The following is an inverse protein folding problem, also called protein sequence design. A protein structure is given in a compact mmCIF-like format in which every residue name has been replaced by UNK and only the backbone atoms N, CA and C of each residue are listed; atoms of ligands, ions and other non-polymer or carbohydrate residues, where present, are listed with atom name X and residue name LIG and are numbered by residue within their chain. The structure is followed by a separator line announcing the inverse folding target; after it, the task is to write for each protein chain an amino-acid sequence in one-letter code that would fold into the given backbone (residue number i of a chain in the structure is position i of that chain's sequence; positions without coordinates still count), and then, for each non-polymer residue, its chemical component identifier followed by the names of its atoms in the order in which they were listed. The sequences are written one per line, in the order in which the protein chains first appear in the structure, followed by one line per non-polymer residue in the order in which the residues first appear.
data_IF_707143933409
#
_entry.id   IF_707143933409
#
_cell.length_a   1.000
_cell.length_b   1.000
_cell.length_c   1.000
_cell.angle_alpha   90.00
_cell.angle_beta   90.00
_cell.angle_gamma   90.00
#
_symmetry.space_group_name_H-M   'P 1'
#
loop_
_entity.id
_entity.type
_entity.pdbx_description
1 polymer ?
#
# COMPACT_ATOMS: atom_id res chain seq x y z
N UNK A 1 -57.44 -2.44 -17.15
CA UNK A 1 -56.12 -2.82 -18.08
C UNK A 1 -54.89 -2.79 -17.29
N UNK A 2 -54.47 -3.98 -17.11
CA UNK A 2 -53.26 -3.87 -16.40
C UNK A 2 -52.12 -3.85 -16.76
N UNK A 3 -51.51 -2.84 -16.45
CA UNK A 3 -50.15 -2.57 -16.81
C UNK A 3 -49.21 -3.49 -17.11
N UNK A 4 -48.71 -3.85 -18.41
CA UNK A 4 -48.02 -4.66 -19.31
C UNK A 4 -46.31 -4.35 -18.73
N UNK A 5 -45.91 -4.67 -17.81
CA UNK A 5 -43.91 -4.47 -17.60
C UNK A 5 -43.78 -4.24 -18.55
N UNK A 6 -42.57 -3.04 -18.81
CA UNK A 6 -41.88 -2.85 -19.13
C UNK A 6 -40.37 -3.73 -18.55
N UNK A 7 -40.24 -5.23 -18.95
CA UNK A 7 -39.47 -5.54 -18.51
C UNK A 7 -38.34 -5.60 -19.56
N UNK A 8 -37.36 -4.47 -19.95
CA UNK A 8 -36.44 -4.23 -21.10
C UNK A 8 -35.32 -5.34 -19.86
N UNK A 9 -35.01 -6.35 -21.25
CA UNK A 9 -34.24 -6.87 -20.90
C UNK A 9 -32.85 -6.27 -20.99
N UNK A 10 -32.37 -5.72 -19.32
CA UNK A 10 -30.71 -4.94 -20.08
C UNK A 10 -30.31 -5.76 -20.46
N UNK A 11 -29.50 -5.47 -21.93
CA UNK A 11 -28.18 -6.35 -22.67
C UNK A 11 -27.07 -5.72 -21.40
N UNK A 12 -26.17 -6.35 -21.46
CA UNK A 12 -24.29 -6.11 -20.98
C UNK A 12 -23.69 -4.96 -22.27
N UNK A 13 -24.59 -5.28 -23.22
CA UNK A 13 -24.16 -3.89 -24.44
C UNK A 13 -24.85 -2.73 -24.52
N UNK A 14 -26.19 -2.63 -23.81
CA UNK A 14 -27.11 -1.15 -23.27
C UNK A 14 -25.65 -0.23 -22.77
N UNK A 15 -25.51 1.17 -23.45
CA UNK A 15 -25.04 2.00 -23.22
C UNK A 15 -25.76 2.85 -21.90
N UNK A 16 -27.03 2.74 -21.96
CA UNK A 16 -27.54 3.02 -20.37
C UNK A 16 -27.36 2.21 -18.99
N UNK A 17 -26.86 1.24 -19.28
CA UNK A 17 -26.75 0.25 -18.20
C UNK A 17 -25.13 0.33 -18.15
N UNK A 18 -23.91 0.42 -18.84
CA UNK A 18 -22.28 0.75 -19.13
C UNK A 18 -22.39 2.20 -18.08
N UNK A 19 -22.70 3.18 -18.52
CA UNK A 19 -23.28 4.52 -17.95
C UNK A 19 -23.51 4.34 -16.73
N UNK A 20 -24.62 3.44 -16.08
CA UNK A 20 -25.00 3.32 -14.71
C UNK A 20 -23.69 2.74 -13.98
N UNK A 21 -23.12 1.94 -15.02
CA UNK A 21 -22.79 1.28 -13.68
C UNK A 21 -20.82 1.78 -13.69
N UNK A 22 -20.50 2.77 -14.89
CA UNK A 22 -19.42 3.95 -14.88
C UNK A 22 -19.97 4.36 -13.24
N UNK A 23 -21.05 5.13 -13.33
CA UNK A 23 -21.51 6.16 -12.35
C UNK A 23 -21.36 5.69 -10.71
N UNK A 24 -22.12 4.13 -11.26
CA UNK A 24 -21.62 3.22 -9.39
C UNK A 24 -20.42 3.04 -9.26
N UNK A 25 -19.41 2.38 -10.67
CA UNK A 25 -18.43 2.27 -10.26
C UNK A 25 -17.21 3.46 -9.51
N UNK A 26 -17.33 4.98 -10.06
CA UNK A 26 -16.58 6.32 -10.05
C UNK A 26 -17.39 6.58 -8.68
N UNK A 27 -18.32 6.10 -8.02
CA UNK A 27 -18.99 6.30 -6.75
C UNK A 27 -18.20 5.57 -5.54
N UNK A 28 -18.16 4.51 -5.71
CA UNK A 28 -17.57 3.68 -4.75
C UNK A 28 -15.80 3.93 -5.12
N UNK A 29 -15.37 4.50 -5.78
CA UNK A 29 -13.79 4.35 -5.88
C UNK A 29 -14.02 5.82 -5.22
N UNK A 30 -14.31 6.72 -5.52
CA UNK A 30 -14.79 8.09 -4.76
C UNK A 30 -14.56 8.10 -3.25
N UNK A 31 -15.74 7.14 -3.04
CA UNK A 31 -16.02 6.74 -1.68
C UNK A 31 -15.11 5.54 -0.74
N UNK A 32 -14.25 5.28 -1.14
CA UNK A 32 -13.17 4.10 -1.23
C UNK A 32 -14.09 3.20 -0.49
N UNK A 33 -15.17 2.15 -1.43
CA UNK A 33 -15.69 1.23 -0.58
C UNK A 33 -14.89 0.04 -1.21
N UNK A 34 -14.50 -0.21 -0.46
CA UNK A 34 -13.33 -1.45 -0.76
C UNK A 34 -14.29 -2.59 -0.59
N UNK A 35 -15.24 -3.30 0.16
CA UNK A 35 -15.55 -4.02 0.24
C UNK A 35 -16.64 -4.12 -1.04
N UNK A 36 -17.32 -2.97 -1.12
CA UNK A 36 -18.66 -3.30 -2.56
C UNK A 36 -17.36 -3.24 -3.81
N UNK A 37 -16.61 -2.35 -4.17
CA UNK A 37 -15.34 -2.24 -5.22
C UNK A 37 -15.06 -4.20 -5.05
N UNK A 38 -14.58 -4.92 -4.15
CA UNK A 38 -14.15 -6.41 -4.69
C UNK A 38 -15.57 -7.34 -4.23
N UNK A 39 -16.54 -7.33 -4.32
CA UNK A 39 -17.97 -7.85 -4.65
C UNK A 39 -18.51 -7.32 -5.82
N UNK A 40 -18.55 -6.42 -6.85
CA UNK A 40 -18.88 -5.82 -7.52
C UNK A 40 -17.68 -6.25 -9.25
N UNK A 41 -16.14 -6.19 -8.62
CA UNK A 41 -15.62 -6.49 -9.64
C UNK A 41 -15.43 -8.11 -10.06
N UNK A 42 -15.67 -8.90 -8.76
CA UNK A 42 -15.76 -10.30 -9.09
C UNK A 42 -17.37 -10.68 -9.78
N UNK A 43 -18.42 -10.08 -9.56
CA UNK A 43 -19.87 -10.03 -10.19
C UNK A 43 -19.35 -9.76 -11.58
N UNK A 44 -18.99 -8.93 -11.65
CA UNK A 44 -18.68 -8.48 -13.19
C UNK A 44 -18.02 -9.77 -13.99
N UNK A 45 -16.61 -9.44 -13.56
CA UNK A 45 -15.65 -10.92 -13.50
C UNK A 45 -16.64 -12.07 -13.89
N UNK A 46 -17.36 -12.63 -12.95
CA UNK A 46 -18.29 -13.58 -13.29
C UNK A 46 -18.93 -13.99 -14.45
N UNK A 47 -19.98 -12.90 -14.71
CA UNK A 47 -21.37 -12.33 -15.88
C UNK A 47 -20.40 -12.64 -17.16
N UNK A 48 -18.93 -11.59 -17.19
CA UNK A 48 -18.19 -11.61 -18.26
C UNK A 48 -17.81 -12.90 -18.79
N UNK A 49 -17.11 -13.97 -17.82
CA UNK A 49 -16.60 -14.88 -18.45
C UNK A 49 -18.01 -15.56 -18.83
N UNK A 50 -19.30 -15.89 -18.14
CA UNK A 50 -20.08 -16.90 -18.48
C UNK A 50 -20.59 -16.62 -20.07
N UNK A 51 -20.37 -15.13 -20.00
CA UNK A 51 -21.42 -14.56 -21.36
C UNK A 51 -20.06 -14.54 -21.98
N UNK A 52 -18.99 -15.29 -22.20
CA UNK A 52 -17.46 -14.49 -22.89
C UNK A 52 -18.12 -14.68 -24.56
N UNK A 53 -18.86 -15.43 -25.06
CA UNK A 53 -18.70 -15.80 -26.51
C UNK A 53 -20.06 -14.25 -26.75
N UNK A 54 -20.97 -14.04 -26.43
CA UNK A 54 -21.77 -12.69 -26.81
C UNK A 54 -21.19 -11.97 -26.51
N UNK A 55 -19.80 -11.70 -25.48
CA UNK A 55 -19.28 -10.13 -25.59
C UNK A 55 -18.17 -10.42 -26.76
N UNK A 56 -17.45 -11.25 -26.97
CA UNK A 56 -16.42 -11.72 -28.14
C UNK A 56 -16.45 -11.28 -29.17
N UNK A 57 -18.05 -11.12 -29.70
CA UNK A 57 -18.67 -10.34 -31.14
C UNK A 57 -18.73 -8.83 -30.14
N UNK A 58 -18.10 -8.54 -29.25
CA UNK A 58 -18.52 -6.84 -29.31
C UNK A 58 -16.91 -6.01 -28.64
N UNK A 59 -16.08 -6.44 -29.15
CA UNK A 59 -14.39 -6.45 -28.36
C UNK A 59 -14.35 -4.90 -27.64
N UNK A 60 -14.94 -3.92 -28.04
CA UNK A 60 -15.33 -3.07 -27.39
C UNK A 60 -16.03 -2.87 -26.13
N UNK A 61 -16.81 -3.60 -26.01
CA UNK A 61 -17.58 -3.72 -24.82
C UNK A 61 -16.66 -4.62 -24.11
N UNK A 62 -15.84 -5.80 -24.25
CA UNK A 62 -15.31 -6.30 -23.37
C UNK A 62 -13.93 -5.74 -23.10
N UNK A 63 -13.46 -5.22 -23.61
CA UNK A 63 -12.37 -4.11 -23.10
C UNK A 63 -13.04 -2.87 -22.09
N UNK A 64 -14.46 -2.14 -22.40
CA UNK A 64 -15.03 -1.96 -21.70
C UNK A 64 -14.76 -2.17 -20.09
N UNK A 65 -15.26 -3.40 -19.99
CA UNK A 65 -15.79 -4.39 -18.72
C UNK A 65 -14.31 -4.19 -17.90
N UNK A 66 -13.03 -5.34 -18.84
CA UNK A 66 -12.16 -5.08 -18.01
C UNK A 66 -11.75 -4.00 -17.77
N UNK A 67 -11.92 -2.35 -17.97
CA UNK A 67 -11.75 -1.33 -17.70
C UNK A 67 -12.16 -1.04 -16.18
N UNK A 68 -13.38 -1.18 -15.99
CA UNK A 68 -13.85 -1.00 -14.90
C UNK A 68 -13.70 -1.69 -14.03
N UNK A 69 -13.69 -2.80 -14.18
CA UNK A 69 -12.79 -4.34 -13.50
C UNK A 69 -11.45 -3.90 -12.92
N UNK A 70 -10.93 -3.53 -13.67
CA UNK A 70 -9.11 -2.99 -13.45
C UNK A 70 -9.36 -2.17 -12.10
N UNK A 71 -9.88 -1.31 -12.26
CA UNK A 71 -10.23 0.05 -11.26
C UNK A 71 -11.25 -0.55 -10.19
N UNK A 72 -12.03 -1.14 -10.33
CA UNK A 72 -12.35 -1.98 -8.93
C UNK A 72 -11.45 -2.99 -7.92
N UNK A 73 -10.92 -3.75 -9.03
CA UNK A 73 -9.89 -4.25 -8.56
C UNK A 73 -8.65 -3.81 -7.51
N UNK A 74 -7.99 -2.62 -7.97
CA UNK A 74 -7.39 -1.15 -8.14
C UNK A 74 -8.60 -0.55 -6.25
N UNK A 75 -9.08 -0.62 -6.16
CA UNK A 75 -9.79 0.02 -5.20
C UNK A 75 -9.92 -1.03 -4.26
N UNK A 76 -10.16 -2.33 -4.42
CA UNK A 76 -10.51 -3.57 -3.79
C UNK A 76 -9.18 -4.12 -3.21
N UNK A 77 -8.08 -3.58 -3.51
CA UNK A 77 -6.85 -4.26 -3.44
C UNK A 77 -6.53 -5.13 -2.07
N UNK A 78 -6.87 -4.64 -0.74
CA UNK A 78 -6.56 -5.09 0.64
C UNK A 78 -7.61 -6.67 0.59
N UNK A 79 -8.73 -6.86 -0.11
CA UNK A 79 -9.53 -8.25 0.05
C UNK A 79 -9.07 -8.90 -1.23
N UNK A 80 -8.22 -8.46 -2.24
CA UNK A 80 -8.09 -9.73 -3.77
C UNK A 80 -6.92 -10.52 -2.34
N UNK A 81 -7.13 -11.47 -3.32
CA UNK A 81 -6.19 -12.89 -3.45
C UNK A 81 -4.53 -12.30 -3.49
N UNK A 82 -3.61 -12.72 -2.91
CA UNK A 82 -2.15 -12.55 -3.62
C UNK A 82 -2.05 -13.00 -4.84
N UNK A 83 -2.53 -13.22 -5.58
CA UNK A 83 -2.12 -13.61 -6.98
C UNK A 83 -2.83 -12.70 -7.34
N UNK A 84 -4.16 -12.07 -7.45
CA UNK A 84 -4.51 -11.03 -8.17
C UNK A 84 -4.43 -9.82 -7.54
N UNK A 85 -3.66 -9.46 -6.97
CA UNK A 85 -2.62 -8.15 -6.45
C UNK A 85 -1.24 -8.27 -7.33
N UNK A 86 -0.56 -9.50 -7.24
CA UNK A 86 0.68 -9.93 -8.06
C UNK A 86 0.20 -9.22 -9.71
N UNK A 87 -0.88 -10.24 -10.34
CA UNK A 87 -1.21 -9.82 -11.71
C UNK A 87 -1.84 -8.34 -12.03
N UNK A 88 -2.54 -7.52 -10.54
CA UNK A 88 -2.61 -6.00 -10.88
C UNK A 88 -1.47 -5.63 -11.07
N UNK A 89 -0.32 -5.59 -10.05
CA UNK A 89 1.07 -4.69 -10.31
C UNK A 89 1.71 -5.45 -11.80
N UNK A 90 1.84 -6.70 -12.06
CA UNK A 90 2.35 -7.31 -13.24
C UNK A 90 1.68 -5.98 -14.47
N UNK A 91 0.43 -6.30 -14.92
CA UNK A 91 -0.16 -6.21 -16.16
C UNK A 91 -0.74 -4.53 -15.59
N UNK A 92 -1.39 -4.25 -14.66
CA UNK A 92 -2.06 -2.77 -14.64
C UNK A 92 -1.57 -1.98 -13.76
N UNK A 93 -0.15 -2.08 -13.46
CA UNK A 93 0.07 -0.86 -12.07
C UNK A 93 -0.62 0.85 -12.64
N UNK A 94 -0.26 0.83 -13.73
CA UNK A 94 -0.10 2.46 -14.49
C UNK A 94 -1.91 2.99 -14.32
N UNK A 95 -2.41 1.99 -13.83
CA UNK A 95 -4.41 2.35 -14.17
C UNK A 95 -4.31 3.09 -12.20
N UNK A 96 -3.88 3.03 -11.81
CA UNK A 96 -4.22 3.90 -10.33
C UNK A 96 -3.37 5.38 -10.32
N UNK A 97 -2.58 5.84 -11.44
CA UNK A 97 -3.16 7.16 -11.67
C UNK A 97 -4.17 7.89 -12.32
N UNK A 98 -5.00 6.60 -12.67
CA UNK A 98 -6.48 6.80 -13.56
C UNK A 98 -7.65 7.46 -12.37
N UNK A 99 -7.59 7.16 -11.08
CA UNK A 99 -7.92 6.73 -10.25
C UNK A 99 -8.00 7.75 -9.02
N UNK A 100 -8.89 9.34 -9.02
CA UNK A 100 -8.94 10.28 -8.12
C UNK A 100 -8.20 10.07 -6.87
N UNK A 101 -7.48 10.71 -6.16
CA UNK A 101 -6.97 10.50 -5.05
C UNK A 101 -6.21 9.39 -4.56
N UNK A 102 -6.06 7.91 -5.54
CA UNK A 102 -5.44 6.65 -5.33
C UNK A 102 -4.39 7.01 -4.68
N UNK A 103 -4.35 6.40 -3.27
CA UNK A 103 -2.94 6.05 -2.46
C UNK A 103 -2.52 4.07 -2.37
N UNK A 104 -2.02 4.29 -3.65
CA UNK A 104 -0.99 2.51 -3.52
C UNK A 104 -0.51 1.95 -2.65
N UNK A 105 0.39 3.02 -1.71
CA UNK A 105 0.83 2.46 -1.01
C UNK A 105 -0.13 2.19 0.75
N UNK A 106 -1.37 3.01 0.66
CA UNK A 106 -1.76 2.92 1.74
C UNK A 106 -2.50 1.39 1.61
N UNK A 107 -3.42 1.41 0.39
CA UNK A 107 -4.01 0.12 0.15
C UNK A 107 -2.81 -1.06 -0.06
N UNK A 108 -1.49 -1.04 -0.45
CA UNK A 108 -0.59 -2.80 -0.17
C UNK A 108 -0.01 -2.51 1.24
N UNK A 109 -0.08 -1.69 2.04
CA UNK A 109 -0.12 -1.67 4.03
C UNK A 109 -1.45 -2.34 4.19
N UNK A 110 -2.33 -2.15 3.54
CA UNK A 110 -3.98 -2.74 4.24
C UNK A 110 -3.65 -4.19 4.02
N UNK A 111 -3.46 -4.47 2.48
CA UNK A 111 -2.82 -5.44 1.94
C UNK A 111 -2.44 -6.75 3.16
N UNK A 112 -1.19 -6.02 3.32
CA UNK A 112 -0.11 -6.81 4.17
C UNK A 112 -0.71 -6.90 5.70
N UNK A 113 -1.53 -6.13 5.96
CA UNK A 113 -2.06 -6.38 7.74
C UNK A 113 -3.02 -7.30 7.56
N UNK A 114 -3.44 -7.86 6.01
CA UNK A 114 -4.53 -8.95 6.00
C UNK A 114 -3.43 -10.67 6.10
N UNK A 115 -2.37 -9.97 5.76
CA UNK A 115 -1.25 -11.66 5.92
C UNK A 115 -1.16 -11.64 7.48
N UNK A 116 -1.86 -12.49 8.03
CA UNK A 116 -1.10 -12.63 9.73
C UNK A 116 0.17 -13.34 9.83
N UNK A 117 0.89 -14.30 9.24
CA UNK A 117 1.92 -14.21 9.33
C UNK A 117 3.47 -13.87 8.18
N UNK A 118 3.92 -13.41 9.62
CA UNK A 118 5.11 -12.35 9.05
C UNK A 118 6.34 -12.73 7.77
N UNK A 119 6.45 -14.37 7.58
CA UNK A 119 7.23 -14.83 6.62
C UNK A 119 6.48 -14.95 5.53
N UNK A 120 5.06 -14.84 5.48
CA UNK A 120 4.26 -14.90 4.10
C UNK A 120 4.07 -13.35 3.75
N UNK A 121 4.31 -12.39 4.72
CA UNK A 121 4.31 -10.65 4.30
C UNK A 121 5.71 -11.05 3.43
N UNK A 122 6.50 -11.44 3.72
CA UNK A 122 8.21 -10.72 2.87
C UNK A 122 8.20 -11.91 1.96
N UNK A 123 6.92 -12.87 1.75
CA UNK A 123 7.35 -13.75 0.34
C UNK A 123 6.34 -13.19 -0.55
N UNK A 124 5.44 -12.36 -0.03
CA UNK A 124 4.18 -11.56 -0.78
C UNK A 124 5.30 -10.71 -1.51
N UNK A 125 5.86 -10.02 -0.05
CA UNK A 125 6.56 -8.68 -1.00
C UNK A 125 7.50 -9.33 -2.04
N UNK A 126 8.55 -10.30 -1.99
CA UNK A 126 9.51 -10.62 -2.85
C UNK A 126 8.40 -10.97 -4.21
N UNK A 127 6.97 -11.96 -4.27
CA UNK A 127 6.48 -12.35 -5.47
C UNK A 127 6.10 -10.20 -6.18
N UNK A 128 5.60 -9.86 -5.33
CA UNK A 128 5.62 -8.08 -6.07
C UNK A 128 6.19 -7.81 -6.67
N UNK A 129 7.84 -7.57 -5.91
CA UNK A 129 9.04 -6.65 -6.23
C UNK A 129 8.90 -7.85 -7.82
N UNK A 130 9.27 -8.61 -7.82
CA UNK A 130 9.49 -9.51 -8.93
C UNK A 130 8.07 -9.10 -10.07
N UNK A 131 6.86 -9.23 -10.06
CA UNK A 131 5.65 -8.20 -11.09
C UNK A 131 6.27 -7.26 -11.04
N UNK A 132 6.78 -6.47 -10.41
CA UNK A 132 6.63 -5.27 -11.17
C UNK A 132 8.26 -4.97 -11.65
N UNK A 133 9.24 -5.83 -11.52
CA UNK A 133 10.76 -5.75 -12.30
C UNK A 133 10.43 -6.70 -13.95
N UNK A 134 9.15 -7.22 -13.76
CA UNK A 134 8.78 -7.95 -15.18
C UNK A 134 7.51 -7.04 -15.81
N UNK A 135 7.09 -5.80 -15.43
CA UNK A 135 6.30 -5.51 -15.57
C UNK A 135 6.45 -4.36 -16.86
N UNK A 136 5.81 -4.80 -18.34
CA UNK A 136 6.06 -3.62 -19.49
C UNK A 136 5.09 -2.79 -19.49
N UNK A 137 4.07 -2.25 -18.79
CA UNK A 137 3.48 -0.87 -18.65
C UNK A 137 4.66 0.73 -18.84
N UNK A 138 3.98 1.15 -20.09
CA UNK A 138 4.86 2.39 -20.14
C UNK A 138 4.70 3.23 -19.33
N UNK A 139 5.34 4.14 -18.22
CA UNK A 139 4.83 4.26 -17.14
C UNK A 139 5.09 6.35 -17.63
N UNK A 140 6.49 6.68 -18.56
CA UNK A 140 6.94 7.68 -18.91
C UNK A 140 6.97 7.14 -20.17
N UNK A 141 6.45 8.16 -21.18
CA UNK A 141 6.21 8.51 -22.66
C UNK A 141 7.51 8.95 -23.04
N UNK A 142 7.95 10.17 -22.47
CA UNK A 142 8.93 11.38 -23.31
C UNK A 142 10.03 11.02 -23.02
N UNK A 143 10.54 10.20 -21.79
CA UNK A 143 11.79 9.91 -21.05
C UNK A 143 12.02 8.43 -22.47
N UNK A 144 13.36 8.47 -22.55
CA UNK A 144 14.63 7.20 -23.20
C UNK A 144 13.87 5.76 -22.13
N UNK A 145 13.96 5.80 -21.87
CA UNK A 145 13.44 4.37 -20.38
C UNK A 145 11.90 5.13 -20.13
N UNK A 146 11.43 4.29 -20.60
CA UNK A 146 9.47 4.27 -20.88
C UNK A 146 9.03 2.85 -19.79
N UNK A 147 9.17 2.35 -19.56
CA UNK A 147 8.76 1.14 -19.04
C UNK A 147 9.04 0.83 -18.02
N UNK A 148 8.45 0.08 -17.02
CA UNK A 148 8.19 0.02 -15.50
C UNK A 148 9.80 -0.95 -15.15
N UNK A 149 9.23 -2.02 -15.49
CA UNK A 149 10.84 -2.54 -15.68
C UNK A 149 12.08 -2.21 -15.86
N UNK A 150 12.06 -1.16 -16.58
CA UNK A 150 13.59 -0.39 -17.30
C UNK A 150 13.89 0.67 -16.36
N UNK A 151 12.77 1.12 -15.84
CA UNK A 151 13.13 2.23 -14.56
C UNK A 151 13.75 1.47 -13.19
N UNK A 152 13.06 0.34 -13.46
CA UNK A 152 13.25 -0.40 -11.75
C UNK A 152 14.91 -0.49 -12.08
N UNK A 153 15.18 -1.35 -13.49
CA UNK A 153 16.67 -2.09 -13.79
C UNK A 153 17.04 -0.91 -13.40
N UNK A 154 16.93 0.53 -14.04
CA UNK A 154 18.27 1.71 -13.90
C UNK A 154 18.37 2.04 -12.55
N UNK A 155 16.99 2.22 -11.77
CA UNK A 155 17.31 2.53 -10.07
C UNK A 155 17.75 0.99 -9.28
N UNK A 156 17.64 0.13 -9.72
CA UNK A 156 18.50 -0.78 -9.32
C UNK A 156 20.25 -0.48 -9.26
N UNK A 157 20.57 -0.59 -11.22
CA UNK A 157 21.61 -0.38 -11.00
C UNK A 157 22.32 0.86 -10.16
N UNK A 158 21.98 2.29 -9.85
CA UNK A 158 21.97 3.44 -8.94
C UNK A 158 22.30 3.32 -7.51
N UNK A 159 21.18 1.98 -7.36
CA UNK A 159 20.81 2.15 -5.77
C UNK A 159 21.16 0.70 -5.34
N UNK A 160 21.28 -0.05 -5.80
CA UNK A 160 21.65 -1.42 -5.70
C UNK A 160 19.79 -2.48 -5.48
N UNK A 161 20.02 -3.31 -4.86
CA UNK A 161 18.74 -4.55 -4.76
C UNK A 161 18.16 -5.00 -3.54
N UNK A 162 19.07 -4.67 -2.51
CA UNK A 162 18.49 -4.68 -1.13
C UNK A 162 17.44 -3.46 -1.10
N UNK A 163 17.55 -2.84 0.50
CA UNK A 163 16.92 -2.13 0.97
C UNK A 163 17.63 -0.74 0.75
N UNK A 164 17.42 0.41 0.19
CA UNK A 164 18.53 1.41 0.20
C UNK A 164 18.98 2.37 1.44
N UNK A 165 19.94 3.06 1.43
CA UNK A 165 19.99 3.72 2.10
C UNK A 165 19.12 5.06 1.88
N UNK A 166 19.01 5.36 2.88
CA UNK A 166 17.96 7.12 2.47
C UNK A 166 18.79 7.97 1.58
N UNK A 167 20.47 8.39 1.98
CA UNK A 167 20.76 9.08 1.23
C UNK A 167 21.24 8.68 -0.56
N UNK A 168 21.44 7.68 -1.30
CA UNK A 168 21.41 7.28 -2.23
C UNK A 168 19.78 7.30 -2.88
N UNK A 169 18.65 6.67 -2.35
CA UNK A 169 17.35 7.02 -2.61
C UNK A 169 17.12 8.10 -2.77
N UNK A 170 17.50 9.17 -1.85
CA UNK A 170 16.54 10.80 -2.11
C UNK A 170 17.95 11.26 -3.52
N UNK A 171 19.16 11.05 -3.88
CA UNK A 171 20.35 11.63 -4.53
C UNK A 171 19.51 10.92 -6.38
N UNK A 172 19.18 10.00 -6.43
CA UNK A 172 18.44 9.29 -7.30
C UNK A 172 17.08 9.79 -7.59
N UNK A 173 15.99 9.98 -6.67
CA UNK A 173 14.92 10.82 -6.75
C UNK A 173 15.27 12.57 -7.52
N UNK A 174 16.23 13.16 -6.58
CA UNK A 174 17.10 14.41 -7.04
C UNK A 174 17.03 14.70 -8.64
N UNK A 175 17.82 13.54 -8.77
CA UNK A 175 17.82 13.13 -10.45
C UNK A 175 17.10 13.16 -11.34
N UNK A 176 15.83 12.59 -10.72
CA UNK A 176 14.75 12.56 -11.22
C UNK A 176 13.78 13.83 -11.61
N UNK A 177 14.01 14.84 -10.60
CA UNK A 177 13.51 15.99 -10.77
C UNK A 177 14.55 17.16 -11.71
N UNK A 178 15.42 16.82 -12.05
CA UNK A 178 16.40 17.62 -12.74
C UNK A 178 16.18 17.36 -14.35
N UNK A 179 15.65 15.99 -14.35
CA UNK A 179 15.36 15.18 -15.95
C UNK A 179 14.65 16.28 -16.73
N UNK A 180 15.11 16.76 -17.62
CA UNK A 180 14.25 17.72 -18.57
C UNK A 180 13.45 16.73 -19.86
N UNK A 181 13.42 15.37 -19.67
CA UNK A 181 13.04 14.73 -20.67
C UNK A 181 11.77 14.31 -19.58
N UNK A 182 11.55 14.34 -18.38
CA UNK A 182 10.52 14.06 -17.94
C UNK A 182 9.31 14.86 -17.51
N UNK A 183 7.70 15.11 -17.92
CA UNK A 183 7.09 15.69 -17.15
C UNK A 183 7.14 15.67 -15.48
N UNK A 184 6.43 16.81 -15.05
CA UNK A 184 6.14 16.54 -13.98
C UNK A 184 5.27 15.30 -13.15
N UNK A 185 4.23 14.89 -14.80
CA UNK A 185 3.04 13.62 -14.32
C UNK A 185 4.19 12.22 -13.77
N UNK A 186 4.84 12.31 -15.00
CA UNK A 186 5.74 11.40 -14.98
C UNK A 186 6.73 10.96 -13.72
N UNK A 187 7.24 12.40 -13.38
CA UNK A 187 8.40 12.31 -12.24
C UNK A 187 7.31 11.82 -11.20
N UNK A 188 6.04 12.08 -10.55
CA UNK A 188 5.01 11.94 -10.16
C UNK A 188 5.20 10.35 -10.03
N UNK A 189 4.68 9.79 -10.88
CA UNK A 189 4.42 8.67 -11.09
C UNK A 189 6.20 7.14 -10.99
N UNK A 190 6.58 8.03 -11.47
CA UNK A 190 8.26 7.14 -10.80
C UNK A 190 8.41 7.03 -9.82
N UNK A 191 7.61 8.21 -8.94
CA UNK A 191 8.11 8.46 -7.72
C UNK A 191 7.15 7.47 -6.65
N UNK A 192 6.10 7.35 -7.02
CA UNK A 192 5.59 6.03 -6.48
C UNK A 192 5.81 5.04 -6.86
N UNK A 193 5.96 4.59 -8.17
CA UNK A 193 6.61 3.28 -8.04
C UNK A 193 7.89 3.07 -7.21
N UNK A 194 8.57 3.90 -7.03
CA UNK A 194 9.83 3.85 -6.16
C UNK A 194 9.85 3.44 -5.01
N UNK A 195 8.63 4.15 -4.49
CA UNK A 195 7.96 4.37 -2.79
C UNK A 195 7.51 2.55 -2.97
N UNK A 196 6.46 2.39 -3.68
CA UNK A 196 5.87 1.06 -3.60
C UNK A 196 7.01 -0.04 -3.42
N UNK A 197 8.14 -0.30 -4.49
CA UNK A 197 9.19 -1.01 -4.70
C UNK A 197 9.89 -1.25 -3.48
N UNK A 198 10.31 0.16 -3.01
CA UNK A 198 11.66 0.16 -1.75
C UNK A 198 10.24 -0.50 -1.13
N UNK A 199 9.17 -0.43 -0.21
CA UNK A 199 8.08 -0.85 0.50
C UNK A 199 8.41 -2.21 0.62
N UNK A 200 8.46 -3.08 -1.19
CA UNK A 200 8.23 -4.56 -0.98
C UNK A 200 9.49 -5.05 -0.52
N UNK A 201 11.01 -3.81 -0.70
CA UNK A 201 12.60 -4.20 -0.30
C UNK A 201 12.63 -5.01 1.33
N UNK A 202 11.67 -3.66 1.83
CA UNK A 202 11.78 -3.91 3.22
C UNK A 202 11.15 -5.07 3.94
N UNK A 203 11.86 -5.89 4.68
CA UNK A 203 11.60 -7.02 5.54
C UNK A 203 10.42 -6.35 6.83
N UNK A 204 9.72 -7.21 6.60
CA UNK A 204 8.31 -7.19 7.92
C UNK A 204 8.94 -7.46 9.23
N UNK A 205 10.36 -8.08 9.33
CA UNK A 205 11.04 -8.27 10.68
C UNK A 205 11.83 -6.97 11.13
N UNK A 206 11.21 -5.81 10.35
CA UNK A 206 12.54 -4.75 10.72
C UNK A 206 11.86 -3.82 11.24
N UNK A 207 11.96 -2.97 12.04
CA UNK A 207 11.47 -1.78 12.67
C UNK A 207 10.66 -1.02 11.52
N UNK A 208 11.87 -0.98 9.93
CA UNK A 208 11.38 -0.34 8.91
C UNK A 208 10.04 -0.57 7.95
N UNK A 209 10.14 -2.14 7.91
CA UNK A 209 9.23 -2.60 6.92
C UNK A 209 7.80 -3.42 7.64
N UNK A 210 7.68 -3.20 9.42
CA UNK A 210 6.27 -3.58 10.38
C UNK A 210 6.10 -2.37 10.35
N UNK A 211 4.19 -2.94 9.46
CA UNK A 211 3.68 -2.69 8.72
C UNK A 211 2.61 -1.77 10.14
N UNK A 212 2.49 -2.38 11.04
CA UNK A 212 1.78 -1.95 12.37
C UNK A 212 1.92 -0.93 12.95
N UNK A 213 0.93 -0.09 13.31
CA UNK A 213 1.31 1.45 14.16
C UNK A 213 0.86 0.67 15.43
N UNK A 214 2.36 1.04 16.44
CA UNK A 214 2.24 0.22 17.79
C UNK A 214 1.86 1.24 18.69
N UNK A 215 0.55 1.82 19.44
CA UNK A 215 1.14 2.77 20.73
C UNK A 215 2.04 2.26 21.76
N UNK A 216 2.40 3.50 22.33
CA UNK A 216 3.77 2.62 23.07
C UNK A 216 3.58 4.50 24.19
N UNK A 217 3.62 3.77 24.93
CA UNK A 217 3.49 5.03 26.66
C UNK A 217 5.35 5.13 26.81
N UNK A 218 5.79 6.19 26.95
CA UNK A 218 6.79 6.54 27.31
C UNK A 218 6.96 8.16 28.38
N UNK A 219 7.21 7.70 29.79
CA UNK A 219 7.08 8.69 30.41
C UNK A 219 5.37 9.60 30.84
N UNK A 220 4.24 8.85 30.37
CA UNK A 220 2.97 9.02 30.68
C UNK A 220 2.63 9.52 29.51
N UNK A 221 3.63 9.87 27.86
CA UNK A 221 3.14 10.45 27.19
C UNK A 221 2.79 9.51 25.93
N UNK A 222 1.52 9.30 25.22
CA UNK A 222 1.74 8.36 24.17
C UNK A 222 2.47 8.65 22.75
N UNK A 223 2.84 7.92 22.62
CA UNK A 223 3.50 7.78 21.17
C UNK A 223 3.17 6.59 20.11
N UNK A 224 3.30 7.17 19.15
CA UNK A 224 3.15 6.31 17.86
C UNK A 224 4.39 5.34 17.19
N UNK A 225 4.29 4.49 17.10
CA UNK A 225 5.84 3.48 16.37
C UNK A 225 5.22 2.72 15.46
N UNK A 226 5.58 3.83 13.90
CA UNK A 226 5.27 3.00 12.80
C UNK A 226 6.00 3.54 11.72
N UNK A 227 6.61 2.57 11.10
CA UNK A 227 7.75 2.26 10.40
C UNK A 227 9.15 2.87 10.70
N UNK A 228 9.49 2.51 11.84
CA UNK A 228 10.68 2.63 12.58
C UNK A 228 10.74 4.31 12.98
N UNK A 229 9.99 4.78 13.36
CA UNK A 229 9.78 6.24 13.80
C UNK A 229 8.40 6.09 14.65
N UNK A 230 9.05 6.60 15.57
CA UNK A 230 8.25 7.86 16.96
C UNK A 230 7.71 8.38 17.25
N UNK A 231 6.50 8.61 16.77
CA UNK A 231 6.00 9.57 17.13
C UNK A 231 4.70 10.45 17.99
N UNK A 232 5.65 11.51 18.69
CA UNK A 232 4.94 12.11 19.88
C UNK A 232 3.67 12.28 19.56
N UNK A 233 2.17 11.53 20.27
CA UNK A 233 0.67 12.32 19.69
C UNK A 233 0.51 13.28 20.79
N UNK A 234 0.07 14.47 20.43
CA UNK A 234 -0.16 16.02 20.56
C UNK A 234 -1.41 15.22 22.01
N UNK A 235 -1.75 15.96 23.05
CA UNK A 235 -2.77 15.68 23.99
C UNK A 235 -3.84 16.03 23.34
N UNK A 236 -4.87 15.69 23.15
CA UNK A 236 -6.35 15.61 23.01
C UNK A 236 -7.43 14.73 23.78
N UNK A 237 -8.50 14.90 24.27
CA UNK A 237 -9.62 14.08 24.65
C UNK A 237 -9.33 12.40 24.15
N UNK A 238 -9.36 11.96 22.91
CA UNK A 238 -9.38 10.57 22.52
C UNK A 238 -7.71 10.14 22.80
N UNK A 239 -6.64 10.96 23.36
CA UNK A 239 -5.28 10.37 23.50
C UNK A 239 -5.78 10.20 25.21
N UNK A 240 -6.06 11.02 26.25
CA UNK A 240 -6.32 10.99 27.35
C UNK A 240 -7.11 9.63 27.32
N UNK A 241 -8.62 9.14 26.87
CA UNK A 241 -9.09 7.80 26.72
C UNK A 241 -8.32 6.83 26.68
N UNK A 242 -7.04 7.09 25.45
CA UNK A 242 -6.69 5.75 25.03
C UNK A 242 -5.54 5.40 26.22
N UNK A 243 -4.83 6.53 26.91
CA UNK A 243 -4.15 6.25 28.18
C UNK A 243 -4.71 5.31 29.15
N UNK A 244 -6.08 6.23 29.55
CA UNK A 244 -7.19 5.39 30.75
C UNK A 244 -6.71 4.08 30.52
N UNK A 245 -7.67 3.87 29.15
CA UNK A 245 -7.78 2.11 29.05
C UNK A 245 -6.30 1.10 28.97
N UNK A 246 -5.44 1.80 28.93
CA UNK A 246 -3.76 1.16 29.00
C UNK A 246 -3.52 0.93 29.96
N UNK A 247 -3.59 1.89 31.16
CA UNK A 247 -3.15 2.17 32.37
C UNK A 247 -4.26 0.94 33.00
N UNK A 248 -4.91 0.19 32.38
CA UNK A 248 -5.70 -0.83 33.21
C UNK A 248 -4.89 -2.10 32.98
N UNK A 249 -3.25 -2.26 32.68
CA UNK A 249 -2.74 -3.35 32.18
C UNK A 249 -1.59 -3.43 33.73
N UNK A 250 -0.86 -4.38 34.00
CA UNK A 250 -0.29 -4.62 35.28
C UNK A 250 0.40 -3.23 35.44
N UNK A 251 0.57 -2.54 36.06
CA UNK A 251 1.05 -1.62 36.63
C UNK A 251 2.46 -1.58 36.62
N UNK A 252 3.17 -0.97 36.46
CA UNK A 252 5.01 -1.10 36.34
C UNK A 252 5.23 0.56 36.92
N UNK A 253 5.84 0.83 38.07
CA UNK A 253 6.20 1.42 38.64
C UNK A 253 6.93 2.51 38.21
N UNK A 254 6.42 3.91 37.96
CA UNK A 254 7.49 4.79 37.42
C UNK A 254 8.59 5.67 38.62
N UNK A 255 9.49 4.72 37.98
CA UNK A 255 11.12 5.79 38.96
C UNK A 255 11.56 6.38 37.92
N UNK A 256 11.76 7.51 38.26
CA UNK A 256 12.61 8.60 37.53
C UNK A 256 14.19 7.75 36.95
N UNK A 257 14.31 7.92 35.68
CA UNK A 257 16.03 7.64 35.64
C UNK A 257 15.96 7.55 34.25
N UNK A 258 16.83 8.09 33.44
CA UNK A 258 17.47 8.43 32.68
C UNK A 258 17.09 7.85 31.58
N UNK A 259 16.88 8.29 29.99
CA UNK A 259 16.30 7.99 29.03
C UNK A 259 16.65 6.65 28.48
N UNK A 260 18.14 6.22 28.44
CA UNK A 260 18.58 5.00 28.19
C UNK A 260 18.01 3.78 28.71
N UNK A 261 17.78 4.27 30.09
CA UNK A 261 17.43 3.35 31.54
C UNK A 261 15.81 2.84 31.46
N UNK A 262 15.21 3.80 30.73
CA UNK A 262 13.87 3.38 30.84
C UNK A 262 13.85 2.76 29.02
N UNK A 263 14.26 3.09 28.49
CA UNK A 263 14.05 2.03 27.40
C UNK A 263 14.42 0.49 26.96
N UNK A 264 15.47 0.48 28.29
CA UNK A 264 16.25 -1.37 28.51
C UNK A 264 14.94 -1.82 29.27
N UNK A 265 14.62 -1.21 30.30
CA UNK A 265 13.45 -1.75 31.29
C UNK A 265 12.59 -2.12 29.97
N UNK A 266 11.67 -1.11 29.29
CA UNK A 266 11.12 -1.86 28.30
C UNK A 266 11.48 -2.89 27.29
N UNK A 267 12.27 -3.25 27.02
CA UNK A 267 12.86 -4.17 26.01
C UNK A 267 12.48 -5.67 26.99
N UNK A 268 12.85 -5.44 28.56
CA UNK A 268 12.72 -6.72 28.77
C UNK A 268 11.36 -6.61 29.48
N UNK A 269 10.02 -6.03 29.11
CA UNK A 269 8.82 -6.36 28.63
C UNK A 269 8.04 -7.35 27.97
N UNK A 270 8.71 -7.68 26.98
CA UNK A 270 8.70 -8.26 25.71
C UNK A 270 9.60 -9.75 25.10
N UNK A 271 8.87 -10.45 25.06
CA UNK A 271 9.80 -11.63 24.66
C UNK A 271 10.81 -11.57 23.92
N UNK A 272 11.74 -12.36 24.70
CA UNK A 272 13.60 -12.31 24.08
C UNK A 272 13.17 -12.80 22.07
N UNK A 273 13.48 -11.82 21.00
CA UNK A 273 13.22 -12.09 19.95
C UNK A 273 11.71 -11.74 19.39
N UNK A 274 10.89 -11.37 20.56
CA UNK A 274 9.94 -10.26 19.95
C UNK A 274 9.96 -8.72 18.76
N UNK A 275 9.32 -8.52 18.05
CA UNK A 275 9.42 -7.35 17.44
C UNK A 275 9.72 -5.70 17.88
N UNK A 276 8.46 -6.15 19.07
CA UNK A 276 8.58 -4.78 19.92
C UNK A 276 10.13 -4.66 20.89
N UNK A 277 10.41 -5.78 21.50
CA UNK A 277 11.62 -5.81 21.49
C UNK A 277 13.16 -5.42 20.82
N UNK A 278 12.67 -5.80 19.77
CA UNK A 278 14.22 -4.99 18.97
C UNK A 278 14.12 -3.81 18.30
N UNK A 279 12.70 -3.42 17.89
CA UNK A 279 12.46 -1.93 18.05
C UNK A 279 13.04 -1.15 19.23
N UNK A 280 12.55 -1.15 20.33
CA UNK A 280 13.29 -0.58 21.74
C UNK A 280 15.06 -0.91 21.47
N UNK A 281 15.11 -1.99 21.23
CA UNK A 281 16.93 -1.95 21.39
C UNK A 281 17.54 -1.72 19.82
N UNK A 282 16.71 -1.54 18.85
CA UNK A 282 17.14 -0.82 17.92
C UNK A 282 17.24 0.97 18.54
N UNK A 283 16.66 1.21 18.84
CA UNK A 283 16.52 2.65 19.51
C UNK A 283 17.48 3.34 20.25
N UNK A 284 17.44 2.13 21.44
CA UNK A 284 18.32 2.34 22.61
C UNK A 284 19.93 2.63 21.97
N UNK A 285 20.14 1.64 20.61
CA UNK A 285 21.59 1.32 19.84
C UNK A 285 21.76 2.89 18.88
N UNK A 286 20.87 3.64 18.77
CA UNK A 286 20.81 5.05 17.91
C UNK A 286 21.31 5.96 18.73
N UNK A 287 20.55 5.75 20.01
CA UNK A 287 20.52 6.96 20.86
C UNK A 287 21.76 7.09 22.03
N UNK A 288 22.27 5.57 22.13
CA UNK A 288 23.97 5.43 22.11
C UNK A 288 25.06 5.82 21.13
N UNK A 289 24.58 5.65 20.33
CA UNK A 289 25.75 5.81 18.73
C UNK A 289 25.84 7.81 19.16
N UNK A 290 25.19 8.42 19.15
CA UNK A 290 25.06 9.91 19.40
C UNK A 290 25.26 10.55 20.30
N UNK A 291 25.52 9.29 21.70
CA UNK A 291 26.10 10.38 22.97
C UNK A 291 27.58 9.63 22.55
N UNK A 292 28.43 9.13 21.93
CA UNK A 292 29.56 9.14 22.08
C UNK A 292 30.60 9.93 21.21
N UNK A 293 31.20 11.12 22.19
CA UNK A 293 32.10 11.93 21.42
C UNK A 293 33.44 11.24 21.09
#
# INVERSE_FOLDING_TARGET
MVNSNNNQFITLTSSQFMQKLEDVAARIIRFDEVKKAFDLSRALAEKLEKKKIEVRRFPEVYDWYKKIIIKLRLAALPLLDQSDVIDVFKNYFTWQFRLPDYDVLAKLEAKLLTIIITEERDEFKNKLRQALLENMEIIASHAEIKTIADWLKNYNASVGTGPADSLKKNQYLAGLKSNQSLTDFERQKLQTLIAVYELCKLSSFTPQGFEETVPIIIDGKLYIFNHGVLEQVKPNKQVEEILRATEGSPQTNATTHNSSTGLQQMAEQYPQGSLERRAIEEEIAKSNKTKKP
#
